data_IF_148909668417
#
_entry.id   IF_148909668417
#
_cell.length_a   1.000
_cell.length_b   1.000
_cell.length_c   1.000
_cell.angle_alpha   90.00
_cell.angle_beta   90.00
_cell.angle_gamma   90.00
#
_symmetry.space_group_name_H-M   'P 1'
#
loop_
_entity.id
_entity.type
_entity.pdbx_description
1 polymer ?
#
# COMPACT_ATOMS: atom_id res chain seq x y z
N UNK A 1 -1.52 -58.35 31.61
CA UNK A 1 -0.69 -56.98 31.43
C UNK A 1 -1.59 -55.58 31.32
N UNK A 2 -2.21 -55.39 31.59
CA UNK A 2 -2.44 -54.91 33.54
C UNK A 2 -1.67 -53.46 33.06
N UNK A 3 -1.55 -52.51 33.48
CA UNK A 3 -0.79 -51.13 33.80
C UNK A 3 -1.23 -50.18 32.97
N UNK A 4 -1.87 -48.77 32.71
CA UNK A 4 -2.80 -48.16 34.38
C UNK A 4 -2.06 -46.76 34.46
N UNK A 5 -2.68 -45.83 34.65
CA UNK A 5 -2.34 -44.46 35.33
C UNK A 5 -2.40 -43.57 34.19
N UNK A 6 -2.35 -42.58 34.15
CA UNK A 6 -3.22 -41.74 35.05
C UNK A 6 -2.72 -40.42 34.83
N UNK A 7 -3.86 -39.67 34.91
CA UNK A 7 -3.58 -37.67 36.07
C UNK A 7 -2.42 -36.78 35.47
N UNK A 8 -2.68 -35.57 35.41
CA UNK A 8 -3.38 -34.63 35.84
C UNK A 8 -3.37 -32.95 35.46
N UNK A 9 -4.61 -32.43 35.66
CA UNK A 9 -5.15 -31.22 35.16
C UNK A 9 -3.87 -30.08 35.59
N UNK A 10 -4.42 -29.02 35.24
CA UNK A 10 -3.70 -27.84 36.14
C UNK A 10 -2.45 -26.88 36.01
N UNK A 11 -2.24 -25.95 35.46
CA UNK A 11 -2.26 -24.68 36.30
C UNK A 11 -1.90 -23.44 35.26
N UNK A 12 -2.83 -22.81 35.71
CA UNK A 12 -2.71 -21.05 34.96
C UNK A 12 -1.83 -20.21 35.64
N UNK A 13 -1.18 -19.50 35.02
CA UNK A 13 -0.71 -17.99 34.97
C UNK A 13 1.00 -17.72 34.47
N UNK A 14 1.16 -16.43 34.37
CA UNK A 14 0.81 -15.29 34.20
C UNK A 14 0.81 -14.99 32.81
N UNK A 15 0.52 -13.31 31.93
CA UNK A 15 1.15 -12.92 30.90
C UNK A 15 2.31 -11.98 31.45
N UNK A 16 4.00 -11.80 31.08
CA UNK A 16 5.21 -11.29 31.64
C UNK A 16 4.72 -9.67 30.99
N UNK A 17 4.40 -8.85 32.13
CA UNK A 17 4.32 -7.43 31.87
C UNK A 17 5.29 -6.87 32.98
N UNK A 18 6.46 -6.85 32.09
CA UNK A 18 7.34 -6.53 32.95
C UNK A 18 7.80 -5.02 31.92
N UNK A 19 7.79 -3.76 32.24
CA UNK A 19 8.22 -2.74 32.03
C UNK A 19 9.30 -2.37 32.85
N UNK A 20 10.83 -2.25 32.09
CA UNK A 20 12.05 -1.68 32.59
C UNK A 20 12.13 -0.46 31.98
N UNK A 21 11.79 0.67 32.17
CA UNK A 21 12.29 2.08 32.87
C UNK A 21 13.96 1.96 33.06
N UNK A 22 14.71 1.87 31.65
CA UNK A 22 15.93 2.00 32.01
C UNK A 22 16.32 4.08 31.62
N UNK A 23 16.70 4.36 33.17
CA UNK A 23 16.93 5.55 32.83
C UNK A 23 18.37 5.69 32.61
N UNK A 24 18.79 6.36 31.16
CA UNK A 24 19.94 6.95 30.65
C UNK A 24 19.90 8.48 31.18
N UNK A 25 20.58 9.03 32.06
CA UNK A 25 21.55 9.98 32.86
C UNK A 25 22.43 10.52 31.60
N UNK A 26 22.69 11.30 30.97
CA UNK A 26 23.56 12.19 30.64
C UNK A 26 23.29 13.21 30.70
N UNK A 27 23.85 14.18 31.31
CA UNK A 27 24.09 15.70 31.45
C UNK A 27 25.04 15.97 30.77
N UNK A 28 24.43 16.82 29.76
CA UNK A 28 25.74 17.69 28.71
C UNK A 28 25.29 19.18 29.12
N UNK A 29 26.18 20.37 29.13
CA UNK A 29 25.96 21.75 28.93
C UNK A 29 24.95 22.12 28.19
N UNK A 30 23.77 22.57 27.88
CA UNK A 30 24.01 23.73 26.90
C UNK A 30 24.69 24.81 26.65
N UNK A 31 25.18 25.65 25.34
CA UNK A 31 25.87 27.04 25.07
C UNK A 31 24.68 27.24 24.02
N UNK A 32 24.41 28.51 24.73
CA UNK A 32 23.53 29.33 23.39
C UNK A 32 24.65 29.66 22.38
N UNK A 33 23.89 29.70 21.39
CA UNK A 33 24.02 29.83 20.08
C UNK A 33 23.45 30.99 19.54
N UNK A 34 24.12 32.41 19.34
CA UNK A 34 23.78 33.51 19.23
C UNK A 34 22.91 33.82 17.42
N UNK A 35 21.57 34.58 17.59
CA UNK A 35 21.62 34.99 15.84
C UNK A 35 22.23 35.61 14.93
N UNK A 36 22.77 35.30 14.30
CA UNK A 36 23.21 36.31 13.15
C UNK A 36 22.46 36.03 11.38
N UNK A 37 21.73 37.38 11.70
CA UNK A 37 21.25 37.64 10.41
C UNK A 37 22.49 38.19 9.16
N UNK A 38 22.13 38.02 8.04
CA UNK A 38 22.17 38.52 7.08
C UNK A 38 22.79 37.70 5.57
N UNK A 39 21.88 37.19 4.86
CA UNK A 39 21.50 36.72 3.72
C UNK A 39 20.68 37.24 2.71
N UNK A 40 21.36 38.50 2.17
CA UNK A 40 20.05 38.95 1.50
C UNK A 40 19.97 38.28 -0.26
N UNK A 41 19.15 37.45 -0.26
CA UNK A 41 18.87 37.46 -1.79
C UNK A 41 17.61 38.42 -1.87
N UNK A 42 18.03 38.80 -3.24
CA UNK A 42 17.52 40.09 -4.17
C UNK A 42 15.77 39.44 -4.35
N UNK A 43 15.04 39.80 -4.52
CA UNK A 43 13.61 39.73 -4.90
C UNK A 43 13.49 39.48 -6.53
N UNK A 44 12.56 38.70 -6.47
CA UNK A 44 11.86 38.34 -7.93
C UNK A 44 10.52 38.40 -7.39
N UNK A 45 10.05 40.01 -8.52
CA UNK A 45 8.74 40.47 -8.11
C UNK A 45 7.41 39.53 -8.63
N UNK A 46 6.25 39.57 -8.50
CA UNK A 46 5.31 39.20 -8.55
C UNK A 46 5.00 40.00 -10.00
N UNK A 47 4.26 38.94 -11.26
CA UNK A 47 3.46 39.80 -12.30
C UNK A 47 2.77 38.86 -12.38
N UNK A 48 1.35 38.96 -11.81
CA UNK A 48 0.32 38.75 -12.48
C UNK A 48 -0.08 39.78 -13.67
N UNK A 49 -0.41 38.88 -14.99
CA UNK A 49 -1.33 38.85 -16.31
C UNK A 49 -0.93 38.16 -17.57
N UNK A 50 -2.39 37.56 -17.24
CA UNK A 50 -3.19 37.53 -18.44
C UNK A 50 -2.52 37.33 -20.02
N UNK A 51 -3.01 35.62 -20.24
CA UNK A 51 -3.67 35.85 -21.44
C UNK A 51 -3.93 34.04 -21.68
N UNK A 52 -5.94 34.50 -21.70
CA UNK A 52 -6.55 33.55 -22.62
C UNK A 52 -5.79 33.69 -23.93
N UNK A 53 -5.17 32.62 -24.79
CA UNK A 53 -5.37 32.40 -26.05
C UNK A 53 -6.13 31.37 -26.46
N UNK A 54 -7.28 31.25 -26.49
CA UNK A 54 -8.30 30.65 -27.53
C UNK A 54 -7.42 29.43 -28.26
N UNK A 55 -8.25 28.16 -27.82
CA UNK A 55 -8.60 27.62 -28.77
C UNK A 55 -7.73 26.78 -29.47
N UNK A 56 -7.17 25.56 -28.38
CA UNK A 56 -6.82 24.42 -29.07
C UNK A 56 -7.88 22.76 -27.76
N UNK A 57 -9.01 23.12 -28.77
CA UNK A 57 -9.89 21.78 -28.48
C UNK A 57 -9.57 20.81 -28.90
N UNK A 58 -8.56 20.22 -27.80
CA UNK A 58 -7.97 18.64 -27.85
C UNK A 58 -9.26 17.65 -28.04
N UNK A 59 -9.72 17.58 -29.33
CA UNK A 59 -10.49 16.42 -29.56
C UNK A 59 -10.01 15.19 -28.77
N UNK A 60 -10.56 15.46 -27.26
CA UNK A 60 -10.96 14.16 -26.09
C UNK A 60 -11.77 12.96 -26.98
N UNK A 61 -10.93 11.88 -27.42
CA UNK A 61 -12.29 11.08 -28.62
C UNK A 61 -12.84 10.92 -27.43
N UNK A 62 -13.87 10.80 -27.98
CA UNK A 62 -15.69 10.54 -27.89
C UNK A 62 -15.57 9.52 -26.42
N UNK A 63 -16.07 9.62 -25.17
CA UNK A 63 -16.11 8.94 -24.07
C UNK A 63 -16.88 7.77 -24.49
N UNK A 64 -16.83 7.08 -25.20
CA UNK A 64 -17.33 5.75 -25.91
C UNK A 64 -16.91 4.58 -25.12
N UNK A 65 -16.08 4.19 -23.97
CA UNK A 65 -15.86 3.51 -23.01
C UNK A 65 -17.77 2.49 -22.83
N UNK A 66 -18.09 2.04 -23.77
CA UNK A 66 -19.44 1.06 -23.47
C UNK A 66 -18.96 0.47 -22.17
N UNK A 67 -19.50 0.89 -21.01
CA UNK A 67 -19.80 -0.07 -19.78
C UNK A 67 -20.07 -1.43 -19.70
N UNK A 68 -19.28 -2.13 -20.35
CA UNK A 68 -19.38 -3.53 -19.88
C UNK A 68 -20.08 -3.43 -18.58
N UNK A 69 -21.05 -4.80 -18.61
CA UNK A 69 -21.69 -5.25 -17.59
C UNK A 69 -20.69 -6.03 -16.67
N UNK A 70 -21.41 -6.06 -15.49
CA UNK A 70 -20.36 -6.38 -14.19
C UNK A 70 -19.63 -8.02 -14.18
N UNK A 71 -20.86 -8.42 -15.24
CA UNK A 71 -20.11 -10.12 -15.31
C UNK A 71 -19.33 -10.13 -16.49
N UNK A 72 -19.68 -8.95 -17.43
CA UNK A 72 -18.22 -8.88 -18.29
C UNK A 72 -16.87 -8.49 -17.91
N UNK A 73 -17.09 -7.55 -17.54
CA UNK A 73 -15.54 -7.06 -16.57
C UNK A 73 -14.75 -8.33 -15.58
N UNK A 74 -15.94 -8.55 -14.73
CA UNK A 74 -15.25 -10.28 -14.42
C UNK A 74 -14.55 -10.95 -15.04
N UNK A 75 -15.12 -11.58 -15.85
CA UNK A 75 -14.72 -12.78 -17.33
C UNK A 75 -13.36 -12.04 -17.39
N UNK A 76 -13.14 -10.53 -17.89
CA UNK A 76 -11.85 -10.19 -18.74
C UNK A 76 -11.14 -10.06 -17.36
N UNK A 77 -11.35 -10.09 -16.31
CA UNK A 77 -10.37 -9.40 -15.32
C UNK A 77 -9.50 -11.02 -15.26
N UNK A 78 -10.82 -12.20 -15.43
CA UNK A 78 -10.35 -13.61 -15.19
C UNK A 78 -9.88 -14.01 -16.20
N UNK A 79 -9.71 -13.86 -17.73
CA UNK A 79 -9.26 -14.28 -19.05
C UNK A 79 -7.91 -13.47 -18.83
N UNK A 80 -7.51 -12.34 -18.49
CA UNK A 80 -6.36 -11.41 -18.33
C UNK A 80 -5.41 -12.18 -17.11
N UNK A 81 -6.01 -12.19 -15.92
CA UNK A 81 -4.99 -13.15 -14.80
C UNK A 81 -5.08 -14.90 -15.57
N UNK A 82 -5.52 -15.19 -16.38
CA UNK A 82 -4.94 -16.35 -16.80
C UNK A 82 -4.30 -16.67 -18.29
N UNK A 83 -4.24 -15.30 -18.84
CA UNK A 83 -2.66 -15.41 -19.99
C UNK A 83 -1.73 -14.71 -19.19
N UNK A 84 -1.59 -14.03 -18.13
CA UNK A 84 -0.55 -13.62 -17.00
C UNK A 84 -0.26 -14.82 -16.61
N UNK A 85 -0.75 -15.78 -16.25
CA UNK A 85 -0.28 -17.18 -15.06
C UNK A 85 1.39 -17.43 -15.56
N UNK A 86 0.84 -17.96 -17.19
CA UNK A 86 2.13 -18.24 -18.07
C UNK A 86 3.16 -17.37 -19.19
N UNK A 87 2.69 -15.65 -17.80
CA UNK A 87 3.54 -14.99 -18.87
C UNK A 87 5.27 -14.83 -18.80
N UNK A 88 6.10 -15.27 -19.48
CA UNK A 88 7.27 -15.53 -19.14
C UNK A 88 7.91 -14.20 -20.47
N UNK A 89 7.18 -12.96 -20.39
CA UNK A 89 7.81 -12.23 -21.93
C UNK A 89 9.32 -11.38 -21.14
N UNK A 90 9.39 -11.14 -19.47
CA UNK A 90 10.50 -10.23 -19.39
C UNK A 90 11.22 -11.72 -17.84
N UNK A 91 12.26 -10.93 -17.66
CA UNK A 91 13.30 -11.54 -16.40
C UNK A 91 11.99 -11.89 -15.04
N UNK A 92 11.35 -10.97 -15.09
CA UNK A 92 10.61 -10.99 -13.74
C UNK A 92 9.84 -12.32 -13.30
N UNK A 93 8.72 -12.69 -14.67
CA UNK A 93 8.01 -13.76 -15.11
C UNK A 93 8.98 -15.24 -14.78
N UNK A 94 10.35 -15.03 -15.06
CA UNK A 94 10.96 -16.16 -14.96
C UNK A 94 11.64 -16.80 -13.50
N UNK A 95 11.42 -15.71 -12.61
CA UNK A 95 12.12 -15.70 -10.85
C UNK A 95 10.92 -15.54 -9.95
N UNK A 96 10.06 -14.87 -10.45
CA UNK A 96 8.49 -14.89 -9.22
C UNK A 96 8.42 -16.56 -8.81
N UNK A 97 7.61 -16.67 -8.23
CA UNK A 97 7.19 -17.66 -7.21
C UNK A 97 5.53 -17.62 -7.42
N UNK A 98 4.61 -16.10 -7.53
CA UNK A 98 3.40 -16.49 -7.89
C UNK A 98 3.09 -15.49 -8.91
N UNK A 99 2.47 -15.40 -9.65
CA UNK A 99 1.69 -13.82 -10.23
C UNK A 99 0.74 -13.44 -8.83
N UNK A 100 1.11 -12.19 -8.83
CA UNK A 100 0.51 -11.37 -7.93
C UNK A 100 -0.37 -10.45 -8.80
N UNK A 101 -1.48 -11.02 -8.85
CA UNK A 101 -2.64 -10.18 -9.89
C UNK A 101 -3.09 -9.08 -8.66
N UNK A 102 -4.26 -8.07 -9.60
CA UNK A 102 -5.11 -7.05 -8.65
C UNK A 102 -6.15 -7.96 -7.92
N UNK A 103 -6.66 -7.38 -6.68
CA UNK A 103 -7.68 -8.06 -6.01
C UNK A 103 -8.85 -7.06 -5.54
N UNK A 104 -9.89 -7.12 -5.31
CA UNK A 104 -10.76 -5.88 -4.93
C UNK A 104 -12.43 -6.39 -5.74
N UNK A 105 -12.68 -5.02 -5.63
CA UNK A 105 -14.05 -4.88 -6.30
C UNK A 105 -13.67 -4.57 -7.63
N UNK A 106 -14.51 -5.57 -8.67
CA UNK A 106 -13.89 -5.36 -10.54
C UNK A 106 -14.90 -3.74 -10.94
N UNK A 107 -15.97 -4.04 -10.26
CA UNK A 107 -16.54 -2.38 -9.99
C UNK A 107 -16.27 -1.13 -9.17
N UNK A 108 -15.48 -1.28 -8.82
CA UNK A 108 -14.50 -0.20 -7.47
C UNK A 108 -14.37 1.20 -8.39
N UNK A 109 -14.79 2.52 -7.71
CA UNK A 109 -14.52 3.71 -8.62
C UNK A 109 -13.09 4.01 -8.29
N UNK A 110 -12.64 3.31 -6.73
CA UNK A 110 -10.95 3.58 -6.75
C UNK A 110 -10.19 2.53 -6.93
N UNK A 111 -9.01 2.48 -7.55
CA UNK A 111 -8.37 1.92 -7.56
C UNK A 111 -6.86 1.92 -7.11
N UNK A 112 -5.98 1.22 -6.19
CA UNK A 112 -4.82 1.92 -5.75
C UNK A 112 -3.80 0.80 -6.56
N UNK A 113 -2.68 1.15 -7.27
CA UNK A 113 -1.87 1.07 -7.96
C UNK A 113 -0.37 1.27 -7.37
N UNK A 114 0.68 0.15 -6.94
CA UNK A 114 1.84 -0.22 -6.62
C UNK A 114 2.48 0.08 -7.12
N UNK A 115 3.68 -0.41 -6.92
CA UNK A 115 5.12 -0.33 -7.59
C UNK A 115 5.50 -2.04 -8.26
N UNK A 116 5.81 -3.21 -7.73
CA UNK A 116 6.21 -3.84 -7.76
C UNK A 116 5.67 -5.04 -6.66
N UNK A 117 5.17 -6.04 -6.81
CA UNK A 117 5.50 -7.13 -5.65
C UNK A 117 6.32 -7.57 -4.53
N UNK A 118 6.34 -7.29 -3.51
CA UNK A 118 7.59 -7.79 -2.57
C UNK A 118 7.71 -8.96 -1.96
N UNK A 119 8.39 -9.52 -1.62
CA UNK A 119 8.62 -10.89 -1.28
C UNK A 119 7.55 -11.64 -0.80
N UNK A 120 6.78 -10.94 0.24
CA UNK A 120 5.44 -11.22 1.14
C UNK A 120 4.83 -11.53 0.45
N UNK A 121 4.33 -10.69 -0.81
CA UNK A 121 3.60 -10.93 -1.85
C UNK A 121 3.42 -11.81 -2.56
N UNK A 122 4.78 -12.16 -3.53
CA UNK A 122 5.49 -13.02 -4.10
C UNK A 122 5.23 -14.70 -3.83
N UNK A 123 5.67 -14.60 -2.38
CA UNK A 123 5.50 -15.88 -1.78
C UNK A 123 3.90 -16.17 -1.61
N UNK A 124 3.03 -15.59 -1.66
CA UNK A 124 1.53 -15.44 -0.92
C UNK A 124 0.50 -15.57 -2.26
N UNK A 125 0.95 -14.64 -3.25
CA UNK A 125 0.45 -14.29 -4.28
C UNK A 125 -0.74 -13.25 -4.16
N UNK A 126 -0.72 -12.52 -3.30
CA UNK A 126 -2.03 -11.46 -2.77
C UNK A 126 -1.12 -10.36 -2.65
N UNK A 127 -1.49 -9.03 -2.98
CA UNK A 127 -1.50 -7.81 -3.28
C UNK A 127 -1.16 -7.39 -2.10
N UNK A 128 -0.41 -6.19 -1.70
CA UNK A 128 0.05 -5.73 -0.19
C UNK A 128 -0.11 -6.22 0.82
N UNK A 129 0.51 -7.87 1.09
CA UNK A 129 -0.06 -8.40 2.00
C UNK A 129 1.18 -8.02 3.05
N UNK A 130 1.92 -7.72 2.95
CA UNK A 130 3.41 -7.14 3.88
C UNK A 130 3.15 -5.92 4.54
N UNK A 131 3.97 -5.28 5.18
CA UNK A 131 4.16 -4.26 6.18
C UNK A 131 3.54 -2.73 5.52
N UNK A 132 3.74 -2.72 4.30
CA UNK A 132 3.24 -1.38 3.95
C UNK A 132 1.69 -1.40 3.28
N UNK A 133 1.28 -2.76 3.07
CA UNK A 133 -0.07 -3.28 2.88
C UNK A 133 -0.82 -2.92 3.86
N UNK A 134 -0.19 -3.65 5.37
CA UNK A 134 -1.20 -3.64 6.41
C UNK A 134 -1.34 -2.17 6.84
N UNK A 135 -0.16 -1.04 6.12
CA UNK A 135 -0.73 0.58 6.85
C UNK A 135 -1.58 1.08 5.56
N UNK A 136 -1.44 0.92 4.35
CA UNK A 136 -2.98 0.67 3.32
C UNK A 136 -3.89 0.53 3.31
N UNK A 137 -4.42 -1.13 4.13
CA UNK A 137 -5.22 -1.14 4.82
C UNK A 137 -5.68 -0.26 5.99
N UNK A 138 -5.14 0.10 6.90
CA UNK A 138 -5.52 1.06 8.02
C UNK A 138 -5.82 2.46 6.94
N UNK A 139 -5.42 3.02 5.89
CA UNK A 139 -5.46 4.31 5.58
C UNK A 139 -7.01 4.09 4.73
N UNK A 140 -6.89 2.78 3.74
CA UNK A 140 -8.20 2.93 3.12
C UNK A 140 -9.78 3.01 4.47
N UNK A 141 -9.37 1.80 5.35
CA UNK A 141 -10.62 1.66 6.63
C UNK A 141 -10.75 3.70 7.63
N UNK A 142 -9.41 4.02 7.26
CA UNK A 142 -9.74 5.68 7.74
C UNK A 142 -10.41 6.47 7.19
N UNK A 143 -10.46 6.22 5.72
CA UNK A 143 -11.22 6.87 4.99
C UNK A 143 -12.31 6.09 4.74
N UNK A 144 -13.39 5.37 5.21
CA UNK A 144 -14.67 4.70 5.75
C UNK A 144 -14.68 3.70 4.21
N UNK A 145 -14.01 3.43 3.92
CA UNK A 145 -13.51 1.98 2.73
C UNK A 145 -13.50 0.54 3.75
N UNK A 146 -13.51 -0.15 3.06
CA UNK A 146 -12.78 -1.43 3.21
C UNK A 146 -12.14 -2.04 1.93
N UNK A 147 -11.34 -3.03 2.07
CA UNK A 147 -10.06 -3.49 0.83
C UNK A 147 -10.95 -4.48 -0.05
N UNK A 148 -12.48 -4.86 0.35
CA UNK A 148 -13.33 -5.15 -0.64
C UNK A 148 -14.14 -3.96 -1.19
N UNK A 149 -13.48 -3.13 -1.27
CA UNK A 149 -15.15 -1.61 -1.83
C UNK A 149 -13.95 -1.34 -2.70
N UNK A 150 -12.75 -1.14 -2.78
CA UNK A 150 -11.77 -0.75 -3.67
C UNK A 150 -10.81 -2.03 -4.37
N UNK A 151 -9.99 -1.81 -5.75
CA UNK A 151 -9.57 -2.60 -6.33
C UNK A 151 -7.87 -2.23 -6.23
#
# INVERSE_FOLDING_TARGET
MEKGFGIDTLTLSKPVTEFSSRSAKSSTKNKPIEHSTTGKHPGILNAETNRRTSGETINRPSDQTSVAGEGERIQILEALRNEMLACHKCPLGKTRTHLVFGTGNPEAQLMFVGEAPGRDEDLQGEPFVGRAGQLLTKIIEAIGLKRSDVY
#
